data_IF_181073545302
#
_entry.id   IF_181073545302
#
_cell.length_a   1.000
_cell.length_b   1.000
_cell.length_c   1.000
_cell.angle_alpha   90.00
_cell.angle_beta   90.00
_cell.angle_gamma   90.00
#
_symmetry.space_group_name_H-M   'P 1'
#
loop_
_entity.id
_entity.type
_entity.pdbx_description
1 polymer ?
#
# COMPACT_ATOMS: atom_id res chain seq x y z
N UNK A 1 4.06 4.86 17.36
CA UNK A 1 4.60 3.65 17.51
C UNK A 1 6.46 3.82 16.98
N UNK A 2 6.96 3.31 18.07
CA UNK A 2 8.23 3.14 17.37
C UNK A 2 8.99 1.98 16.41
N UNK A 3 8.49 2.50 14.83
CA UNK A 3 8.78 1.49 13.76
C UNK A 3 10.26 0.96 13.63
N UNK A 4 10.30 0.35 13.07
CA UNK A 4 12.01 -0.14 13.10
C UNK A 4 12.43 0.49 11.64
N UNK A 5 11.95 0.71 10.74
CA UNK A 5 11.91 1.22 9.17
C UNK A 5 11.15 2.52 9.45
N UNK A 6 10.98 3.67 10.10
CA UNK A 6 10.41 4.87 10.26
C UNK A 6 10.27 5.47 8.96
N UNK A 7 11.31 5.61 8.36
CA UNK A 7 11.59 6.38 7.40
C UNK A 7 10.98 5.94 6.21
N UNK A 8 11.13 4.62 5.72
CA UNK A 8 10.38 3.57 4.66
C UNK A 8 8.68 3.71 5.45
N UNK A 9 8.20 3.58 6.18
CA UNK A 9 6.45 3.95 6.92
C UNK A 9 6.40 5.11 6.12
N UNK A 10 7.04 5.88 7.21
CA UNK A 10 6.43 7.50 7.00
C UNK A 10 6.71 7.96 5.46
N UNK A 11 7.39 7.59 4.26
CA UNK A 11 6.89 7.21 2.45
C UNK A 11 6.63 6.98 1.99
N UNK A 12 5.68 5.15 2.70
CA UNK A 12 4.54 4.69 2.35
C UNK A 12 3.09 5.53 2.22
N UNK A 13 3.52 6.15 4.35
CA UNK A 13 2.18 6.91 4.14
C UNK A 13 1.99 8.07 3.92
N UNK A 14 2.81 8.83 3.13
CA UNK A 14 2.87 9.99 2.37
C UNK A 14 2.21 9.78 1.01
N UNK A 15 2.79 8.72 0.35
CA UNK A 15 2.38 8.10 -0.96
C UNK A 15 0.92 7.20 -1.17
N UNK A 16 -0.11 7.26 0.03
CA UNK A 16 -1.04 6.83 0.26
C UNK A 16 -1.76 7.50 0.13
N UNK A 17 -1.25 9.17 1.06
CA UNK A 17 -2.00 10.20 0.45
C UNK A 17 -2.08 11.11 -0.69
N UNK A 18 -0.87 10.99 -1.34
CA UNK A 18 -0.89 11.21 -2.86
C UNK A 18 -1.88 10.34 -3.35
N UNK A 19 -1.75 8.77 -3.39
CA UNK A 19 -2.87 8.57 -4.13
C UNK A 19 -4.51 8.67 -3.86
N UNK A 20 -4.68 8.98 -2.64
CA UNK A 20 -6.35 9.14 -2.26
C UNK A 20 -6.11 11.04 -2.74
N UNK A 21 -5.00 11.54 -2.78
CA UNK A 21 -5.19 12.90 -2.93
C UNK A 21 -5.23 13.13 -4.73
N UNK A 22 -5.56 11.96 -5.97
CA UNK A 22 -5.22 11.27 -6.71
C UNK A 22 -4.16 11.99 -7.81
N UNK A 23 -2.91 12.70 -6.99
CA UNK A 23 -1.47 12.98 -7.14
C UNK A 23 -0.70 11.49 -8.36
N UNK A 24 -1.11 10.30 -7.84
CA UNK A 24 -0.39 9.44 -8.53
C UNK A 24 -1.44 8.14 -8.56
N UNK A 25 -1.28 7.04 -9.62
CA UNK A 25 -2.21 5.88 -10.51
C UNK A 25 -2.14 4.98 -9.08
N UNK A 26 -2.93 4.20 -9.76
CA UNK A 26 -3.20 3.05 -9.26
C UNK A 26 -1.94 1.88 -9.45
N UNK A 27 -1.34 1.78 -10.62
CA UNK A 27 -0.10 1.46 -10.80
C UNK A 27 1.50 2.12 -9.95
N UNK A 28 1.11 3.13 -9.89
CA UNK A 28 2.03 3.55 -8.77
C UNK A 28 2.16 3.50 -7.54
N UNK A 29 1.29 3.36 -6.77
CA UNK A 29 0.62 3.02 -5.78
C UNK A 29 1.31 1.11 -5.28
N UNK A 30 1.00 0.37 -6.21
CA UNK A 30 0.90 -0.68 -6.28
C UNK A 30 2.65 -1.04 -6.16
N UNK A 31 3.14 -0.38 -7.12
CA UNK A 31 4.25 -0.17 -7.37
C UNK A 31 5.34 -0.02 -5.94
N UNK A 32 4.73 0.89 -5.13
CA UNK A 32 5.05 1.59 -4.03
C UNK A 32 5.22 0.53 -2.74
N UNK A 33 3.63 -0.09 -2.57
CA UNK A 33 3.38 -0.96 -2.31
C UNK A 33 4.36 -2.12 -2.04
N UNK A 34 4.65 -2.76 -3.48
CA UNK A 34 5.52 -3.72 -3.77
C UNK A 34 7.21 -3.53 -3.31
N UNK A 35 6.90 -2.09 -3.23
CA UNK A 35 9.02 -2.18 -3.47
C UNK A 35 8.91 -1.54 -1.31
N UNK A 36 7.94 -1.15 -1.15
CA UNK A 36 7.76 -0.93 0.86
C UNK A 36 8.31 -2.33 1.26
N UNK A 37 7.17 -2.81 1.29
CA UNK A 37 7.16 -4.89 1.10
C UNK A 37 8.90 -5.17 1.36
N UNK A 38 9.72 -5.12 0.11
CA UNK A 38 10.98 -5.53 0.23
C UNK A 38 12.03 -5.09 1.08
N UNK A 39 12.08 -3.66 1.60
CA UNK A 39 12.78 -3.12 2.39
C UNK A 39 12.59 -3.85 3.91
N UNK A 40 11.19 -4.32 4.13
CA UNK A 40 10.77 -4.58 5.52
C UNK A 40 11.44 -6.24 5.60
N UNK A 41 12.61 -6.38 6.09
CA UNK A 41 13.34 -7.58 6.39
C UNK A 41 13.31 -7.53 7.94
N UNK A 42 13.04 -7.15 8.98
CA UNK A 42 12.87 -7.43 10.62
C UNK A 42 12.02 -8.70 10.97
N UNK A 43 12.11 -9.75 11.69
CA UNK A 43 11.32 -10.62 12.19
C UNK A 43 9.78 -9.72 12.97
N UNK A 44 10.13 -9.13 13.74
CA UNK A 44 9.11 -8.05 14.49
C UNK A 44 8.39 -7.26 13.47
N UNK A 45 8.28 -6.93 12.41
CA UNK A 45 7.80 -6.83 11.34
C UNK A 45 7.37 -7.19 9.99
N UNK A 46 7.44 -8.91 10.38
CA UNK A 46 7.15 -9.51 9.29
C UNK A 46 5.49 -9.44 8.90
N UNK A 47 4.89 -9.36 10.11
CA UNK A 47 3.10 -9.16 9.82
C UNK A 47 2.92 -7.94 8.47
N UNK A 48 4.12 -6.91 8.61
CA UNK A 48 3.82 -6.01 8.48
C UNK A 48 3.93 -6.20 6.54
N UNK A 49 4.89 -6.82 6.52
CA UNK A 49 5.68 -7.43 5.01
C UNK A 49 4.78 -8.29 4.42
N UNK A 50 3.72 -9.02 5.16
CA UNK A 50 3.00 -10.17 4.90
C UNK A 50 1.40 -9.21 4.05
N UNK A 51 1.21 -8.19 5.43
CA UNK A 51 0.16 -7.01 4.93
C UNK A 51 0.17 -6.43 3.87
N UNK A 52 1.20 -6.01 3.14
CA UNK A 52 1.44 -5.02 1.99
C UNK A 52 1.50 -6.11 0.52
N UNK A 53 1.98 -7.42 1.20
CA UNK A 53 2.18 -8.26 -0.29
C UNK A 53 0.74 -8.84 -0.60
N UNK A 54 -0.10 -8.77 0.64
CA UNK A 54 -1.26 -8.94 0.36
C UNK A 54 -2.41 -8.29 -0.70
N UNK A 55 -1.79 -6.96 0.13
CA UNK A 55 -2.41 -5.79 -0.39
C UNK A 55 -2.21 -5.20 -1.96
N UNK A 56 -0.78 -5.87 -2.31
CA UNK A 56 -0.36 -5.71 -3.32
C UNK A 56 -1.33 -6.51 -4.61
N UNK A 57 -1.16 -8.24 -4.24
CA UNK A 57 -1.35 -8.88 -5.03
C UNK A 57 -3.55 -8.76 -5.21
N UNK A 58 -3.88 -7.85 -4.13
CA UNK A 58 -5.35 -7.85 -4.00
C UNK A 58 -5.66 -6.49 -5.64
N UNK A 59 -4.71 -5.30 -4.98
CA UNK A 59 -4.63 -4.32 -6.17
C UNK A 59 -4.17 -5.35 -7.65
N UNK A 60 -3.46 -5.46 -7.53
CA UNK A 60 -3.01 -6.63 -9.03
C UNK A 60 -3.95 -7.45 -9.60
N UNK A 61 -4.61 -8.38 -8.94
CA UNK A 61 -6.56 -8.81 -8.70
C UNK A 61 -7.22 -7.68 -9.21
N UNK A 62 -7.57 -7.11 -8.88
CA UNK A 62 -8.48 -5.72 -9.12
C UNK A 62 -7.70 -5.44 -10.45
N UNK A 63 -6.64 -4.62 -10.80
CA UNK A 63 -6.13 -4.17 -12.21
C UNK A 63 -6.43 -5.07 -13.49
N UNK A 64 -6.92 -6.14 -13.37
CA UNK A 64 -7.41 -7.51 -14.06
C UNK A 64 -8.60 -7.90 -14.19
N UNK A 65 -9.50 -7.76 -12.90
CA UNK A 65 -10.77 -7.86 -12.92
C UNK A 65 -12.27 -7.22 -12.65
N UNK A 66 -11.44 -5.92 -12.68
CA UNK A 66 -12.27 -4.54 -12.37
C UNK A 66 -12.59 -3.68 -13.26
N UNK A 67 -13.68 -3.10 -14.04
CA UNK A 67 -14.03 -2.18 -14.57
C UNK A 67 -12.97 -1.16 -14.14
N UNK A 68 -12.16 -0.06 -14.86
CA UNK A 68 -11.47 1.03 -15.01
C UNK A 68 -12.20 2.03 -14.32
N UNK A 69 -13.60 2.21 -14.31
CA UNK A 69 -14.09 3.17 -13.17
C UNK A 69 -14.54 2.56 -12.30
N UNK A 70 -14.07 1.55 -11.49
CA UNK A 70 -14.41 0.63 -10.05
C UNK A 70 -13.17 0.85 -9.55
N UNK A 71 -12.15 0.75 -10.38
CA UNK A 71 -10.72 0.07 -10.11
C UNK A 71 -10.28 1.19 -9.02
N UNK A 72 -10.75 2.39 -9.08
CA UNK A 72 -9.77 3.28 -8.55
C UNK A 72 -10.79 3.28 -6.47
N UNK A 73 -12.03 3.35 -6.77
CA UNK A 73 -12.77 3.42 -5.62
C UNK A 73 -12.56 2.11 -4.84
N UNK A 74 -12.49 0.99 -5.70
CA UNK A 74 -11.74 -0.50 -4.58
C UNK A 74 -10.49 -0.08 -4.00
N UNK A 75 -9.49 0.11 -4.73
CA UNK A 75 -8.07 0.56 -4.73
C UNK A 75 -7.70 1.55 -2.97
N UNK A 76 -8.75 2.53 -3.72
CA UNK A 76 -8.88 3.86 -2.20
C UNK A 76 -9.64 3.52 -0.79
N UNK A 77 -10.77 1.98 -0.76
CA UNK A 77 -10.54 1.56 0.15
C UNK A 77 -9.64 0.55 0.48
N UNK A 78 -8.85 0.40 -0.15
CA UNK A 78 -7.47 -0.85 0.68
C UNK A 78 -6.71 0.08 1.04
N UNK A 79 -5.92 1.40 0.27
CA UNK A 79 -5.37 2.28 0.84
C UNK A 79 -5.62 3.32 2.01
N UNK A 80 -7.03 3.61 2.22
CA UNK A 80 -7.76 3.87 3.69
C UNK A 80 -7.60 2.53 4.60
N UNK A 81 -7.62 1.36 4.61
CA UNK A 81 -7.51 0.16 5.21
C UNK A 81 -5.93 0.06 5.98
N UNK A 82 -5.42 -0.07 4.94
CA UNK A 82 -3.62 0.30 5.05
C UNK A 82 -3.04 1.64 5.93
N UNK A 83 -3.68 2.66 5.36
CA UNK A 83 -3.53 4.00 6.38
C UNK A 83 -3.79 3.22 8.01
N UNK A 84 -5.05 2.76 7.91
CA UNK A 84 -5.71 2.88 9.72
C UNK A 84 -4.59 2.03 9.96
N UNK A 85 -3.83 1.03 9.81
CA UNK A 85 -2.98 0.23 10.53
C UNK A 85 -1.75 0.71 10.47
N UNK A 86 -1.06 1.51 9.67
CA UNK A 86 0.23 2.39 9.80
C UNK A 86 0.20 3.35 11.10
N UNK A 87 -0.98 3.83 11.83
CA UNK A 87 -1.00 4.43 13.28
C UNK A 87 -0.36 4.53 13.75
#
# INVERSE_FOLDING_TARGET
>A
MNWIYPNVINFLKIKCYSFLNKEISVEEIQSIIYNTEHQILSIEEKWLRELLFNIENEIELLRYTVDKEQLETAVELIIKNLLAKLK
#
